data_IF_130957188083
#
_entry.id   IF_130957188083
#
_cell.length_a   1.000
_cell.length_b   1.000
_cell.length_c   1.000
_cell.angle_alpha   90.00
_cell.angle_beta   90.00
_cell.angle_gamma   90.00
#
_symmetry.space_group_name_H-M   'P 1'
#
loop_
_entity.id
_entity.type
_entity.pdbx_description
1 polymer ?
#
# COMPACT_ATOMS: atom_id res chain seq x y z
N UNK A 1 48.64 -16.87 -26.36
CA UNK A 1 46.99 -17.17 -26.51
C UNK A 1 46.72 -16.62 -24.95
N UNK A 2 45.54 -16.07 -25.48
CA UNK A 2 45.47 -14.70 -24.50
C UNK A 2 43.95 -14.87 -23.91
N UNK A 3 43.99 -15.10 -23.03
CA UNK A 3 42.48 -15.32 -22.01
C UNK A 3 42.00 -13.88 -21.25
N UNK A 4 41.27 -12.79 -21.26
CA UNK A 4 41.41 -11.66 -20.74
C UNK A 4 40.07 -12.13 -19.55
N UNK A 5 40.60 -11.24 -18.03
CA UNK A 5 40.05 -11.67 -17.01
C UNK A 5 39.29 -10.73 -16.63
N UNK A 6 38.62 -9.23 -17.71
CA UNK A 6 37.93 -8.27 -16.93
C UNK A 6 36.44 -8.58 -16.79
N UNK A 7 35.46 -9.01 -17.14
CA UNK A 7 34.36 -9.83 -17.49
C UNK A 7 33.46 -9.71 -16.15
N UNK A 8 34.11 -10.79 -15.04
CA UNK A 8 33.23 -10.61 -13.73
C UNK A 8 32.67 -9.57 -12.33
N UNK A 9 33.80 -8.33 -12.59
CA UNK A 9 33.69 -7.17 -11.85
C UNK A 9 32.38 -6.52 -12.48
N UNK A 10 32.80 -6.20 -13.86
CA UNK A 10 31.65 -5.23 -14.82
C UNK A 10 30.37 -6.39 -14.53
N UNK A 11 30.11 -7.35 -14.62
CA UNK A 11 28.98 -7.94 -14.63
C UNK A 11 28.17 -8.22 -13.18
N UNK A 12 29.32 -8.14 -12.08
CA UNK A 12 28.52 -7.71 -10.55
C UNK A 12 28.38 -6.45 -10.47
N UNK A 13 28.58 -5.27 -10.39
CA UNK A 13 28.33 -4.02 -10.95
C UNK A 13 27.12 -3.40 -11.56
N UNK A 14 27.08 -4.20 -12.99
CA UNK A 14 25.83 -3.86 -13.56
C UNK A 14 24.44 -4.34 -13.03
N UNK A 15 24.64 -5.89 -12.50
CA UNK A 15 23.84 -6.59 -11.87
C UNK A 15 23.02 -5.82 -10.77
N UNK A 16 23.68 -4.82 -10.22
CA UNK A 16 23.42 -4.38 -8.66
C UNK A 16 22.64 -2.83 -9.58
N UNK A 17 23.32 -2.12 -10.14
CA UNK A 17 22.85 -1.37 -10.73
C UNK A 17 21.57 -1.48 -11.29
N UNK A 18 20.96 -2.45 -12.30
CA UNK A 18 19.84 -3.38 -12.55
C UNK A 18 18.83 -3.54 -11.31
N UNK A 19 19.35 -3.86 -10.42
CA UNK A 19 18.35 -4.02 -9.06
C UNK A 19 17.99 -2.82 -8.47
N UNK A 20 18.75 -1.79 -8.44
CA UNK A 20 18.86 -0.64 -7.84
C UNK A 20 17.53 0.35 -8.53
N UNK A 21 17.56 -0.13 -9.62
CA UNK A 21 16.94 0.51 -10.63
C UNK A 21 15.54 0.22 -10.48
N UNK A 22 14.84 -1.25 -10.56
CA UNK A 22 13.78 -1.86 -9.73
C UNK A 22 13.54 -1.19 -9.34
N UNK A 23 14.05 -1.09 -7.84
CA UNK A 23 13.37 -0.66 -6.85
C UNK A 23 13.24 0.83 -6.51
N UNK A 24 13.86 1.62 -7.58
CA UNK A 24 13.11 2.89 -7.59
C UNK A 24 11.55 3.10 -8.27
N UNK A 25 10.71 2.43 -7.30
CA UNK A 25 9.43 2.07 -7.84
C UNK A 25 8.80 2.99 -8.80
N UNK A 26 8.31 2.60 -9.87
CA UNK A 26 7.59 3.19 -10.58
C UNK A 26 6.09 3.58 -10.03
N UNK A 27 5.94 4.88 -9.65
CA UNK A 27 4.71 5.61 -9.31
C UNK A 27 4.01 5.71 -10.85
N UNK A 28 2.79 5.11 -10.77
CA UNK A 28 2.30 5.79 -11.43
C UNK A 28 1.93 7.38 -12.02
N UNK A 29 1.59 7.76 -13.17
CA UNK A 29 1.77 9.57 -13.40
C UNK A 29 1.01 9.84 -12.58
N UNK A 30 0.95 10.79 -11.46
CA UNK A 30 -0.36 11.47 -10.81
C UNK A 30 -1.05 11.98 -11.36
N UNK A 31 -2.07 12.12 -11.28
CA UNK A 31 -3.05 12.61 -11.64
C UNK A 31 -3.57 14.20 -11.63
N UNK A 32 -3.30 15.27 -11.92
CA UNK A 32 -3.23 16.06 -11.75
C UNK A 32 -4.79 16.83 -11.57
N UNK A 33 -5.58 17.38 -10.72
CA UNK A 33 -7.05 17.93 -11.02
C UNK A 33 -6.57 19.24 -10.18
N UNK A 34 -7.30 20.24 -10.76
CA UNK A 34 -7.48 21.62 -10.07
C UNK A 34 -6.15 21.91 -9.75
N UNK A 35 -4.80 21.85 -9.73
CA UNK A 35 -3.50 21.58 -8.98
C UNK A 35 -3.60 20.95 -8.05
N UNK A 36 -4.32 20.16 -7.48
CA UNK A 36 -4.08 19.15 -6.74
C UNK A 36 -3.60 17.48 -7.31
N UNK A 37 -2.24 17.26 -6.86
CA UNK A 37 -1.46 16.04 -7.29
C UNK A 37 -2.53 14.66 -6.93
N UNK A 38 -2.93 13.81 -7.20
CA UNK A 38 -4.00 12.90 -6.94
C UNK A 38 -3.24 11.24 -6.79
N UNK A 39 -2.94 10.50 -5.98
CA UNK A 39 -2.11 9.66 -5.71
C UNK A 39 -3.01 8.47 -5.46
N UNK A 40 -2.86 7.33 -6.01
CA UNK A 40 -3.37 6.34 -5.61
C UNK A 40 -2.77 5.21 -4.57
N UNK A 41 -3.05 5.49 -3.33
CA UNK A 41 -2.47 4.63 -2.81
C UNK A 41 -2.81 2.86 -2.33
N UNK A 42 -4.08 2.67 -2.87
CA UNK A 42 -4.59 1.51 -2.94
C UNK A 42 -5.90 0.85 -3.63
N UNK A 43 -5.68 0.09 -4.26
CA UNK A 43 -6.90 -0.41 -5.04
C UNK A 43 -7.89 -1.74 -4.97
N UNK A 44 -8.39 -2.12 -5.45
CA UNK A 44 -9.34 -3.59 -5.42
C UNK A 44 -9.95 -2.96 -3.60
N UNK A 45 -9.97 -2.39 -2.63
CA UNK A 45 -10.79 -2.11 -2.08
C UNK A 45 -12.58 -2.94 -2.28
N UNK A 46 -13.19 -2.83 -0.83
CA UNK A 46 -14.50 -3.38 -0.62
C UNK A 46 -15.28 -2.14 -0.27
N UNK A 47 -15.68 -1.49 -0.72
CA UNK A 47 -16.28 -0.04 -0.21
C UNK A 47 -15.97 0.19 0.97
N UNK A 48 -15.08 1.23 1.21
CA UNK A 48 -14.05 1.66 1.86
C UNK A 48 -14.61 3.01 2.83
N UNK A 49 -15.31 2.88 3.81
CA UNK A 49 -16.10 4.15 4.78
C UNK A 49 -15.23 5.06 5.53
N UNK A 50 -14.53 4.64 6.49
CA UNK A 50 -13.65 5.61 7.20
C UNK A 50 -12.09 5.12 7.57
N UNK A 51 -11.27 5.99 7.41
CA UNK A 51 -9.75 5.94 7.66
C UNK A 51 -9.48 6.70 8.96
N UNK A 52 -8.71 5.95 9.30
CA UNK A 52 -7.83 7.00 10.56
C UNK A 52 -6.21 6.45 10.71
N UNK A 53 -5.43 7.33 11.50
CA UNK A 53 -4.10 7.11 11.34
C UNK A 53 -3.68 7.13 13.27
N UNK A 54 -2.92 6.21 12.93
CA UNK A 54 -2.17 5.95 14.32
C UNK A 54 -0.80 6.84 14.06
N UNK A 55 -0.07 7.00 15.39
CA UNK A 55 1.13 7.46 15.52
C UNK A 55 2.04 7.29 14.23
N UNK A 56 2.14 6.05 14.27
CA UNK A 56 3.26 5.54 13.42
C UNK A 56 3.01 5.61 11.49
N UNK A 57 1.74 6.51 11.38
CA UNK A 57 1.76 7.37 10.07
C UNK A 57 0.53 5.62 9.70
N UNK A 58 1.16 4.59 9.94
CA UNK A 58 -0.16 3.30 9.60
C UNK A 58 -1.54 3.99 9.73
N UNK A 59 -2.02 3.83 8.38
CA UNK A 59 -3.30 3.97 8.06
C UNK A 59 -4.88 2.71 8.24
N UNK A 60 -5.34 3.21 8.42
CA UNK A 60 -6.67 2.30 9.39
C UNK A 60 -7.65 2.56 8.51
N UNK A 61 -8.30 1.51 7.98
CA UNK A 61 -9.59 2.15 7.21
C UNK A 61 -10.78 0.65 7.53
N UNK A 62 -12.03 0.87 7.44
CA UNK A 62 -13.00 0.13 7.13
C UNK A 62 -13.15 0.09 5.98
N UNK A 63 -13.44 -1.52 5.98
CA UNK A 63 -14.47 -1.77 4.59
C UNK A 63 -16.29 -1.90 4.97
N UNK A 64 -17.28 -1.58 4.35
CA UNK A 64 -18.59 -1.80 4.95
C UNK A 64 -18.91 -3.23 5.05
N UNK A 65 -18.48 -4.77 4.44
CA UNK A 65 -18.38 -5.69 4.80
C UNK A 65 -17.72 -6.31 6.16
N UNK A 66 -17.35 -5.24 6.66
CA UNK A 66 -16.64 -5.66 7.68
C UNK A 66 -15.06 -5.53 8.26
N UNK A 67 -14.30 -5.23 7.20
CA UNK A 67 -13.07 -5.76 7.17
C UNK A 67 -11.97 -4.55 7.67
N UNK A 68 -11.34 -4.57 8.94
CA UNK A 68 -10.31 -3.47 9.38
C UNK A 68 -9.30 -3.76 8.21
N UNK A 69 -8.41 -3.14 7.19
CA UNK A 69 -7.48 -2.86 6.20
C UNK A 69 -6.42 -2.00 6.83
N UNK A 70 -5.04 -2.45 6.55
CA UNK A 70 -4.15 -1.73 7.39
C UNK A 70 -3.23 -1.37 5.92
N UNK A 71 -2.56 -0.14 6.08
CA UNK A 71 -2.06 0.57 4.79
C UNK A 71 -0.45 0.67 6.00
N UNK A 72 0.94 -0.03 5.40
CA UNK A 72 1.59 0.56 6.42
C UNK A 72 2.97 0.46 5.39
N UNK A 73 4.17 1.35 5.62
CA UNK A 73 5.15 1.65 4.52
C UNK A 73 5.14 1.52 3.42
N UNK A 74 4.10 2.37 3.16
CA UNK A 74 3.74 2.27 1.51
C UNK A 74 2.80 1.43 0.99
N UNK A 75 2.51 0.48 1.72
CA UNK A 75 1.39 -0.85 1.14
C UNK A 75 0.40 -1.33 1.94
N UNK A 76 -0.64 -1.29 0.97
CA UNK A 76 -1.88 -2.56 1.78
C UNK A 76 -1.25 -3.67 2.23
N UNK A 77 -1.53 -4.00 3.05
CA UNK A 77 -1.25 -5.61 4.42
C UNK A 77 -2.21 -6.53 2.94
N UNK A 78 -1.86 -7.44 2.78
CA UNK A 78 -2.73 -8.21 1.90
C UNK A 78 -3.89 -9.13 2.48
N UNK A 79 -3.76 -9.69 4.07
CA UNK A 79 -4.79 -9.45 4.90
C UNK A 79 -5.22 -8.42 5.82
N UNK A 80 -6.54 -8.49 6.34
CA UNK A 80 -6.83 -7.63 7.31
C UNK A 80 -6.58 -7.68 8.55
N UNK A 81 -6.55 -6.48 8.95
CA UNK A 81 -6.23 -7.05 10.50
C UNK A 81 -7.06 -7.59 11.36
N UNK A 82 -7.95 -7.32 11.10
CA UNK A 82 -9.87 -7.82 11.72
C UNK A 82 -10.78 -8.18 10.82
N UNK A 83 -11.60 -9.11 10.48
CA UNK A 83 -12.97 -8.92 10.36
C UNK A 83 -13.94 -9.55 10.95
N UNK A 84 -14.89 -8.48 11.26
CA UNK A 84 -16.18 -8.44 12.10
C UNK A 84 -17.17 -9.54 11.50
N UNK A 85 -17.58 -9.92 12.35
CA UNK A 85 -18.71 -11.29 12.14
C UNK A 85 -20.01 -10.37 12.22
N UNK A 86 -21.01 -11.60 11.58
CA UNK A 86 -22.53 -10.93 11.77
C UNK A 86 -23.12 -9.24 11.49
N UNK A 87 -22.28 -9.14 10.26
CA UNK A 87 -22.49 -7.50 9.55
C UNK A 87 -23.42 -7.47 8.91
N UNK A 88 -24.57 -7.29 9.05
CA UNK A 88 -25.78 -6.81 8.09
C UNK A 88 -25.63 -5.68 7.33
N UNK A 89 -25.50 -6.58 5.87
CA UNK A 89 -25.42 -5.18 4.79
C UNK A 89 -26.84 -5.27 4.14
N UNK A 90 -27.13 -4.30 4.46
CA UNK A 90 -28.23 -3.76 3.68
C UNK A 90 -28.48 -2.01 3.71
N UNK A 91 -28.51 -1.08 2.88
CA UNK A 91 -28.67 0.22 2.71
C UNK A 91 -27.53 1.14 2.83
N UNK A 92 -27.61 1.74 3.89
CA UNK A 92 -26.34 2.29 4.65
C UNK A 92 -25.94 1.60 6.09
N UNK A 93 -26.24 0.06 5.99
CA UNK A 93 -25.74 -0.65 7.13
C UNK A 93 -24.40 -1.38 6.56
N UNK A 94 -23.59 -1.45 7.99
CA UNK A 94 -22.08 -2.20 7.84
C UNK A 94 -21.02 -1.87 8.63
N UNK A 95 -20.15 -2.13 8.95
CA UNK A 95 -19.12 -1.54 9.60
C UNK A 95 -19.13 0.34 9.00
N UNK A 96 -19.17 0.76 10.05
CA UNK A 96 -19.26 2.16 9.68
C UNK A 96 -17.72 3.00 10.22
N UNK A 97 -17.81 3.37 11.08
CA UNK A 97 -16.44 3.80 12.03
C UNK A 97 -15.60 3.02 12.96
N UNK A 98 -14.12 3.62 13.32
CA UNK A 98 -13.64 3.15 14.28
C UNK A 98 -12.58 4.04 15.18
N UNK A 99 -12.59 3.54 16.17
CA UNK A 99 -11.99 5.01 17.11
C UNK A 99 -10.95 3.81 17.43
N UNK A 100 -9.46 5.17 17.68
CA UNK A 100 -8.38 4.79 18.58
C UNK A 100 -8.73 4.94 19.95
N UNK A 101 -8.52 4.03 20.92
CA UNK A 101 -7.95 4.32 22.17
C UNK A 101 -7.19 5.63 22.45
N UNK A 102 -7.51 6.08 23.29
CA UNK A 102 -7.02 7.48 23.71
C UNK A 102 -5.60 7.27 24.20
N UNK A 103 -5.79 6.02 25.33
CA UNK A 103 -4.55 4.78 25.99
C UNK A 103 -3.93 3.95 25.45
#
# INVERSE_FOLDING_TARGET
>A
MILRSGNLVASLLTTLCVVFFIAAGNRAPTKIIDGFEIDTLATNLRVPWQITFLPDQTMLFTEREGRLRVYRNGKLLPKPAFTAIDVVLRNKTGVLGLCIHPD
#
